data_IF_001941717298
#
_entry.id   IF_001941717298
#
_cell.length_a   1.000
_cell.length_b   1.000
_cell.length_c   1.000
_cell.angle_alpha   90.00
_cell.angle_beta   90.00
_cell.angle_gamma   90.00
#
_symmetry.space_group_name_H-M   'P 1'
#
loop_
_entity.id
_entity.type
_entity.pdbx_description
1 polymer ?
#
# COMPACT_ATOMS: atom_id res chain seq x y z
N UNK A 1 6.71 30.07 -6.79
CA UNK A 1 5.92 31.30 -6.10
C UNK A 1 5.26 31.55 -4.71
N UNK A 2 4.80 29.88 -4.81
CA UNK A 2 4.24 29.85 -2.97
C UNK A 2 5.60 29.98 -1.83
N UNK A 3 6.70 29.12 -2.29
CA UNK A 3 7.87 28.86 -1.20
C UNK A 3 8.17 30.21 -1.04
N UNK A 4 9.09 31.29 -2.02
CA UNK A 4 8.93 32.82 -1.59
C UNK A 4 8.02 33.65 -0.79
N UNK A 5 6.47 33.53 -1.26
CA UNK A 5 5.89 34.35 -0.66
C UNK A 5 5.09 34.10 0.35
N UNK A 6 5.01 32.86 0.62
CA UNK A 6 4.25 32.32 2.10
C UNK A 6 5.40 31.39 3.04
N UNK A 7 5.42 30.35 2.76
CA UNK A 7 6.45 29.40 3.25
C UNK A 7 8.05 29.80 3.89
N UNK A 8 8.36 31.00 2.62
CA UNK A 8 9.78 31.31 3.61
C UNK A 8 9.28 32.57 4.56
N UNK A 9 8.45 32.69 5.32
CA UNK A 9 7.86 34.27 5.73
C UNK A 9 7.39 33.57 7.06
N UNK A 10 6.87 32.12 7.23
CA UNK A 10 6.47 31.08 8.10
C UNK A 10 7.32 30.07 8.60
N UNK A 11 7.88 29.71 7.62
CA UNK A 11 9.12 28.58 8.29
C UNK A 11 10.72 29.35 8.34
N UNK A 12 11.07 28.67 9.77
CA UNK A 12 12.51 28.82 9.74
C UNK A 12 13.75 27.77 8.90
N UNK A 13 13.80 27.29 7.75
CA UNK A 13 14.48 26.34 7.58
C UNK A 13 16.16 26.81 7.76
N UNK A 14 16.64 25.75 8.31
CA UNK A 14 18.33 25.82 8.75
C UNK A 14 18.49 24.55 7.87
N UNK A 15 19.70 24.72 6.80
CA UNK A 15 20.24 23.54 6.24
C UNK A 15 21.11 23.16 6.42
N UNK A 16 22.25 22.46 6.48
CA UNK A 16 23.84 22.12 6.69
C UNK A 16 24.51 23.36 6.05
N UNK A 17 24.49 23.98 5.26
CA UNK A 17 24.87 24.96 4.59
C UNK A 17 24.81 26.19 5.17
N UNK A 18 23.36 26.68 5.94
CA UNK A 18 23.22 27.50 6.62
C UNK A 18 24.08 27.55 7.98
N UNK A 19 23.92 26.52 8.50
CA UNK A 19 24.52 26.43 9.75
C UNK A 19 26.47 26.28 9.31
N UNK A 20 26.83 26.07 8.64
CA UNK A 20 28.22 26.07 8.45
C UNK A 20 28.83 27.10 7.85
N UNK A 21 27.77 27.91 6.80
CA UNK A 21 28.63 29.19 6.56
C UNK A 21 28.09 30.66 7.62
N UNK A 22 27.29 30.00 8.75
CA UNK A 22 26.60 31.41 9.38
C UNK A 22 27.86 31.13 10.92
N UNK A 23 28.39 32.52 10.96
CA UNK A 23 29.53 32.59 11.88
C UNK A 23 29.45 32.16 13.10
N UNK A 24 28.58 32.29 13.95
CA UNK A 24 27.94 31.83 15.33
C UNK A 24 27.79 30.45 15.49
N UNK A 25 27.34 29.85 14.36
CA UNK A 25 27.36 28.73 14.43
C UNK A 25 28.77 27.93 13.87
N UNK A 26 29.07 28.84 12.87
CA UNK A 26 30.52 27.78 12.75
C UNK A 26 31.37 27.69 13.53
N UNK A 27 31.58 28.64 14.82
CA UNK A 27 32.37 28.54 15.87
C UNK A 27 31.71 27.38 16.93
N UNK A 28 30.60 27.69 17.41
CA UNK A 28 30.34 26.49 18.24
C UNK A 28 30.24 25.42 17.77
N UNK A 29 30.20 24.59 16.58
CA UNK A 29 30.47 23.50 15.79
C UNK A 29 32.09 23.23 15.89
N UNK A 30 32.73 23.93 15.69
CA UNK A 30 34.25 23.99 15.72
C UNK A 30 34.60 23.38 17.30
N UNK A 31 34.05 23.92 18.24
CA UNK A 31 34.37 23.93 19.59
C UNK A 31 33.93 22.84 20.06
N UNK A 32 32.68 22.15 19.76
CA UNK A 32 32.46 20.81 20.09
C UNK A 32 32.79 19.70 19.25
N UNK A 33 33.43 19.97 18.47
CA UNK A 33 34.46 18.88 17.44
C UNK A 33 33.47 18.34 16.41
N UNK A 34 32.09 18.66 16.31
CA UNK A 34 31.02 18.22 15.11
C UNK A 34 31.60 18.54 13.60
N UNK A 35 31.41 17.49 12.93
CA UNK A 35 32.14 16.80 11.82
C UNK A 35 30.58 16.53 10.73
N UNK A 36 30.08 16.87 10.11
CA UNK A 36 28.93 16.68 9.69
C UNK A 36 29.80 15.89 7.94
N UNK A 37 28.85 14.61 7.70
CA UNK A 37 29.82 13.37 6.71
C UNK A 37 29.36 13.96 5.20
N UNK A 38 30.25 13.83 4.13
CA UNK A 38 30.63 14.16 3.17
C UNK A 38 29.07 12.91 2.52
N UNK A 39 28.27 13.59 1.73
CA UNK A 39 27.31 12.69 0.89
C UNK A 39 28.15 12.49 -0.30
N UNK A 40 28.17 11.06 -0.43
CA UNK A 40 28.39 10.31 -1.54
C UNK A 40 27.52 10.02 -2.57
N UNK A 41 27.92 9.56 -4.12
CA UNK A 41 26.81 9.64 -4.96
C UNK A 41 26.09 8.68 -4.74
N UNK A 42 24.46 8.18 -4.37
CA UNK A 42 24.32 6.80 -4.81
C UNK A 42 24.98 5.61 -5.21
N UNK A 43 24.92 4.48 -4.56
CA UNK A 43 25.49 3.15 -5.37
C UNK A 43 24.32 2.30 -5.42
N UNK A 44 24.08 1.83 -7.34
CA UNK A 44 23.20 0.85 -6.65
C UNK A 44 23.68 -0.27 -6.27
N UNK A 45 22.47 -1.22 -5.87
CA UNK A 45 22.80 -2.40 -5.48
C UNK A 45 21.74 -3.34 -6.45
N UNK A 46 22.43 -3.82 -7.43
CA UNK A 46 21.89 -4.87 -8.28
C UNK A 46 21.77 -6.08 -7.88
N UNK A 47 20.30 -6.80 -8.00
CA UNK A 47 20.19 -8.50 -8.05
C UNK A 47 19.91 -9.13 -8.91
N UNK A 48 20.04 -10.63 -9.27
CA UNK A 48 19.55 -10.81 -10.69
C UNK A 48 18.18 -11.96 -10.04
N UNK A 49 17.07 -12.01 -10.99
CA UNK A 49 16.17 -12.91 -10.17
C UNK A 49 16.46 -14.24 -11.33
N UNK A 50 16.49 -15.32 -11.06
CA UNK A 50 16.11 -16.42 -11.84
C UNK A 50 14.95 -16.76 -13.23
N UNK A 51 15.17 -17.34 -14.09
CA UNK A 51 14.27 -17.47 -14.64
C UNK A 51 12.49 -17.76 -14.17
N UNK A 52 12.48 -18.47 -13.61
CA UNK A 52 11.00 -19.07 -13.20
C UNK A 52 10.56 -18.02 -11.83
N UNK A 53 11.37 -17.48 -11.13
CA UNK A 53 10.81 -16.28 -10.31
C UNK A 53 10.78 -14.94 -11.11
N UNK A 54 11.50 -14.57 -12.45
CA UNK A 54 11.16 -13.61 -12.95
C UNK A 54 9.96 -13.60 -13.89
N UNK A 55 9.67 -15.00 -14.43
CA UNK A 55 7.94 -15.44 -14.93
C UNK A 55 7.34 -14.90 -13.99
N UNK A 56 7.30 -15.37 -12.72
CA UNK A 56 6.26 -15.47 -11.85
C UNK A 56 6.11 -13.65 -11.32
N UNK A 57 7.24 -12.89 -11.21
CA UNK A 57 7.18 -11.55 -11.40
C UNK A 57 6.24 -11.13 -12.03
N UNK A 58 6.75 -11.12 -13.83
CA UNK A 58 6.14 -10.50 -14.60
C UNK A 58 4.46 -10.80 -14.88
N UNK A 59 4.47 -12.36 -14.65
CA UNK A 59 2.92 -12.69 -14.82
C UNK A 59 2.06 -12.33 -13.60
N UNK A 60 2.65 -11.91 -12.64
CA UNK A 60 2.15 -11.54 -11.10
C UNK A 60 1.76 -9.83 -11.91
N UNK A 61 3.23 -9.08 -12.10
CA UNK A 61 2.54 -7.62 -12.43
C UNK A 61 1.47 -7.38 -13.44
N UNK A 62 1.38 -8.06 -14.64
CA UNK A 62 0.31 -8.05 -14.96
C UNK A 62 -1.02 -8.48 -14.62
N UNK A 63 -1.41 -9.20 -13.89
CA UNK A 63 -2.47 -9.67 -13.21
C UNK A 63 -3.08 -9.05 -12.14
N UNK A 64 -2.66 -8.04 -11.34
CA UNK A 64 -2.09 -6.59 -10.56
C UNK A 64 -2.87 -5.30 -11.47
N UNK A 65 -2.28 -5.62 -12.79
CA UNK A 65 -2.52 -4.05 -13.30
C UNK A 65 -3.03 -4.51 -14.66
N UNK A 66 -3.78 -5.36 -15.33
CA UNK A 66 -4.05 -5.56 -16.39
C UNK A 66 -5.89 -6.05 -16.04
N UNK A 67 -6.72 -5.37 -15.07
CA UNK A 67 -7.52 -5.39 -14.36
C UNK A 67 -8.83 -4.94 -15.20
N UNK A 68 -9.61 -5.66 -15.25
CA UNK A 68 -11.30 -5.14 -16.67
C UNK A 68 -11.69 -3.38 -16.41
N UNK A 69 -11.40 -2.79 -16.92
CA UNK A 69 -12.00 -1.15 -16.88
C UNK A 69 -12.45 -0.77 -18.42
N UNK A 70 -13.17 0.23 -17.88
CA UNK A 70 -13.65 1.11 -19.33
C UNK A 70 -12.41 1.41 -20.04
N UNK A 71 -11.46 1.40 -19.87
CA UNK A 71 -10.24 1.41 -20.62
C UNK A 71 -9.58 0.09 -21.09
N UNK A 72 -9.97 -0.45 -20.39
CA UNK A 72 -9.08 -1.78 -20.59
C UNK A 72 -10.71 -2.97 -20.52
N UNK A 73 -11.54 -3.30 -21.19
CA UNK A 73 -12.60 -3.91 -21.25
C UNK A 73 -12.74 -5.59 -21.63
N UNK A 74 -11.13 -5.72 -21.94
CA UNK A 74 -11.03 -7.20 -22.19
C UNK A 74 -9.45 -7.90 -21.12
N UNK A 75 -9.35 -6.58 -20.18
CA UNK A 75 -8.49 -7.22 -18.83
C UNK A 75 -9.21 -8.12 -18.05
N UNK A 76 -7.99 -8.94 -17.85
CA UNK A 76 -8.40 -10.50 -16.97
C UNK A 76 -7.72 -10.39 -15.32
N UNK A 77 -6.88 -9.12 -15.55
CA UNK A 77 -6.41 -9.08 -13.81
C UNK A 77 -7.10 -8.32 -12.79
N UNK A 78 -6.42 -8.27 -11.62
CA UNK A 78 -7.44 -7.77 -10.41
C UNK A 78 -8.56 -6.38 -11.19
N UNK A 79 -9.97 -6.78 -10.26
CA UNK A 79 -10.69 -5.16 -10.92
C UNK A 79 -10.93 -4.32 -9.50
N UNK A 80 -10.14 -4.82 -8.64
CA UNK A 80 -10.02 -4.64 -7.14
C UNK A 80 -11.50 -3.58 -6.63
N UNK A 81 -12.93 -4.88 -6.94
CA UNK A 81 -13.88 -4.13 -7.31
C UNK A 81 -14.62 -4.05 -5.53
N UNK A 82 -13.75 -4.86 -4.64
CA UNK A 82 -14.20 -4.43 -3.31
C UNK A 82 -14.04 -2.96 -3.21
N UNK A 83 -13.01 -2.23 -3.51
CA UNK A 83 -12.31 -0.62 -3.16
C UNK A 83 -13.51 0.05 -4.34
N UNK A 84 -14.20 -0.50 -4.77
CA UNK A 84 -15.38 0.26 -5.91
C UNK A 84 -16.76 0.19 -5.44
N UNK A 85 -17.36 -0.35 -4.64
CA UNK A 85 -18.11 -1.35 -3.93
C UNK A 85 -19.61 -0.08 -4.18
N UNK A 86 -19.43 0.91 -4.21
CA UNK A 86 -20.61 2.16 -4.02
C UNK A 86 -20.95 2.07 -5.90
N UNK A 87 -20.09 2.20 -6.87
CA UNK A 87 -20.54 2.55 -7.94
C UNK A 87 -21.11 0.67 -8.51
N UNK A 88 -21.42 -0.19 -7.42
CA UNK A 88 -22.10 -1.45 -7.96
C UNK A 88 -24.09 -1.22 -7.45
N UNK A 89 -24.00 -0.44 -6.59
CA UNK A 89 -24.63 0.10 -6.02
C UNK A 89 -26.08 0.41 -6.95
N UNK A 90 -27.41 0.29 -6.70
CA UNK A 90 -28.48 0.64 -7.64
C UNK A 90 -28.51 2.21 -7.78
N UNK A 91 -29.19 3.06 -8.51
CA UNK A 91 -29.13 4.33 -8.52
C UNK A 91 -29.67 4.64 -7.17
N UNK A 92 -30.90 4.37 -6.99
CA UNK A 92 -31.65 4.05 -5.28
C UNK A 92 -31.15 4.90 -4.08
N UNK A 93 -29.90 3.43 -4.08
CA UNK A 93 -29.08 3.76 -2.61
C UNK A 93 -28.02 4.78 -3.15
N UNK A 94 -27.30 4.76 -4.60
CA UNK A 94 -26.06 5.10 -4.51
C UNK A 94 -26.36 6.66 -4.67
N UNK A 95 -27.45 7.70 -5.05
CA UNK A 95 -27.37 8.99 -4.92
C UNK A 95 -27.27 9.82 -4.10
N UNK A 96 -27.09 9.11 -2.62
CA UNK A 96 -26.77 9.34 -0.73
C UNK A 96 -25.01 9.56 -1.25
N UNK A 97 -24.20 9.16 -2.00
CA UNK A 97 -22.50 8.73 -2.06
C UNK A 97 -22.17 9.22 -3.40
N UNK A 98 -22.60 10.42 -4.32
CA UNK A 98 -21.82 10.78 -5.85
C UNK A 98 -20.63 11.10 -5.47
N UNK A 99 -19.45 11.73 -4.22
CA UNK A 99 -18.59 11.67 -4.66
C UNK A 99 -17.43 10.33 -3.64
N UNK A 100 -18.22 9.51 -3.43
CA UNK A 100 -18.00 8.15 -2.90
C UNK A 100 -17.76 7.36 -4.12
N UNK A 101 -18.08 7.00 -5.02
CA UNK A 101 -17.94 6.64 -6.36
C UNK A 101 -16.51 7.03 -7.09
N UNK A 102 -16.53 8.61 -6.70
CA UNK A 102 -14.50 8.89 -7.41
C UNK A 102 -13.33 8.36 -5.93
N UNK A 103 -14.11 8.53 -4.90
CA UNK A 103 -13.24 7.94 -4.18
C UNK A 103 -12.79 6.27 -4.08
N UNK A 104 -13.79 5.75 -4.26
CA UNK A 104 -13.55 4.40 -3.93
C UNK A 104 -12.81 3.83 -5.53
N UNK A 105 -12.82 4.77 -7.28
CA UNK A 105 -12.10 4.37 -7.81
C UNK A 105 -10.56 4.73 -7.67
N UNK A 106 -10.15 6.04 -6.97
CA UNK A 106 -9.09 6.34 -6.41
C UNK A 106 -8.27 5.54 -5.43
N UNK A 107 -9.27 4.70 -4.75
CA UNK A 107 -8.50 3.38 -3.22
C UNK A 107 -8.28 2.49 -4.42
N UNK A 108 -9.38 1.92 -5.25
CA UNK A 108 -8.58 1.44 -6.20
C UNK A 108 -7.41 1.24 -6.76
N UNK A 109 -7.31 2.34 -7.64
CA UNK A 109 -6.14 2.76 -8.03
C UNK A 109 -4.77 2.82 -7.13
N UNK A 110 -5.16 3.88 -5.72
CA UNK A 110 -3.83 3.19 -5.00
C UNK A 110 -3.45 1.86 -4.27
N UNK A 111 -4.47 1.02 -4.16
CA UNK A 111 -4.17 -0.41 -3.78
C UNK A 111 -3.31 -1.07 -5.01
N UNK A 112 -4.02 -0.62 -6.18
CA UNK A 112 -2.83 -1.19 -7.42
C UNK A 112 -1.29 -0.92 -7.46
N UNK A 113 -1.27 0.31 -7.26
CA UNK A 113 -0.05 0.81 -6.96
C UNK A 113 0.71 0.10 -5.81
N UNK A 114 0.20 0.72 -4.49
CA UNK A 114 0.49 -0.35 -3.03
C UNK A 114 0.63 -2.08 -3.42
N UNK A 115 0.33 -2.50 -4.42
CA UNK A 115 0.19 -3.86 -4.63
C UNK A 115 1.54 -4.30 -5.32
N UNK A 116 1.92 -3.24 -6.74
CA UNK A 116 3.24 -3.56 -7.52
C UNK A 116 4.14 -2.75 -6.87
N UNK A 117 4.51 -1.88 -5.66
CA UNK A 117 5.63 -1.40 -4.76
C UNK A 117 5.57 -2.40 -3.89
N UNK A 118 4.73 -3.29 -3.45
CA UNK A 118 5.18 -4.18 -2.29
C UNK A 118 5.52 -5.87 -3.04
N UNK A 119 5.42 -5.77 -4.24
CA UNK A 119 5.73 -6.85 -5.09
C UNK A 119 7.42 -6.46 -5.49
N UNK A 120 7.75 -5.30 -5.77
CA UNK A 120 8.94 -4.69 -6.46
C UNK A 120 9.73 -4.66 -4.81
N UNK A 121 8.80 -4.29 -3.69
CA UNK A 121 10.14 -4.01 -2.39
C UNK A 121 10.54 -5.38 -1.89
N UNK A 122 9.62 -6.28 -1.64
CA UNK A 122 9.98 -7.57 -0.80
C UNK A 122 9.04 -8.51 -0.96
N UNK A 123 9.85 -9.98 -1.41
CA UNK A 123 8.38 -10.92 -1.30
C UNK A 123 7.41 -11.04 -0.20
N UNK A 124 8.16 -11.09 0.70
CA UNK A 124 7.36 -11.52 2.26
C UNK A 124 6.01 -10.30 2.38
N UNK A 125 6.72 -9.52 2.42
CA UNK A 125 5.56 -8.01 2.56
C UNK A 125 4.34 -8.31 1.64
N UNK A 126 4.55 -8.61 -0.19
CA UNK A 126 4.16 -9.05 -0.88
C UNK A 126 3.22 -9.73 -0.80
N UNK A 127 3.85 -10.98 0.07
CA UNK A 127 2.64 -11.95 0.63
C UNK A 127 1.98 -12.17 1.56
N UNK A 128 2.09 -11.28 2.54
CA UNK A 128 1.51 -10.56 3.37
C UNK A 128 0.37 -10.27 3.16
N UNK A 129 0.79 -9.34 2.17
CA UNK A 129 -0.22 -7.75 1.37
C UNK A 129 -1.55 -8.50 0.73
N UNK A 130 -0.66 -10.02 -0.36
CA UNK A 130 -1.86 -10.41 -0.89
C UNK A 130 -2.87 -11.33 -0.25
N UNK A 131 -2.41 -12.31 1.13
CA UNK A 131 -3.32 -12.85 2.10
C UNK A 131 -4.33 -12.20 2.53
N UNK A 132 -4.03 -10.84 2.71
CA UNK A 132 -4.42 -10.10 3.75
C UNK A 132 -5.58 -9.33 2.49
N UNK A 133 -5.17 -8.67 1.01
CA UNK A 133 -6.45 -8.99 -0.03
C UNK A 133 -7.55 -9.95 0.00
N UNK A 134 -6.70 -11.17 0.00
CA UNK A 134 -8.02 -12.28 -0.28
C UNK A 134 -9.06 -12.84 0.62
N UNK A 135 -8.27 -12.47 1.75
CA UNK A 135 -9.18 -12.79 3.28
C UNK A 135 -10.62 -11.35 3.17
N UNK A 136 -10.18 -10.22 2.94
CA UNK A 136 -11.20 -9.69 2.82
C UNK A 136 -11.74 -9.09 1.40
N UNK A 137 -11.54 -9.69 0.38
CA UNK A 137 -11.99 -10.13 -0.98
C UNK A 137 -13.19 -11.26 -0.02
N UNK A 138 -12.90 -11.93 0.48
CA UNK A 138 -13.51 -13.74 0.75
C UNK A 138 -14.62 -12.92 1.82
N UNK A 139 -13.96 -12.27 2.70
CA UNK A 139 -14.96 -11.87 3.83
C UNK A 139 -16.16 -11.28 3.21
N UNK A 140 -15.72 -10.54 2.05
CA UNK A 140 -17.16 -9.34 1.25
C UNK A 140 -18.20 -10.32 0.57
N UNK A 141 -17.36 -11.32 -0.01
CA UNK A 141 -18.09 -12.05 -0.98
C UNK A 141 -19.42 -12.97 0.60
N UNK A 142 -18.89 -13.16 1.55
CA UNK A 142 -19.51 -14.12 2.86
C UNK A 142 -20.48 -13.08 3.00
N UNK A 143 -21.01 -11.85 3.08
CA UNK A 143 -21.38 -10.78 3.65
C UNK A 143 -22.63 -10.82 2.46
N UNK A 144 -22.51 -10.71 1.01
CA UNK A 144 -23.70 -11.54 0.33
C UNK A 144 -24.44 -12.69 0.74
N UNK A 145 -24.03 -13.52 0.65
CA UNK A 145 -24.63 -15.04 1.54
C UNK A 145 -25.27 -14.55 2.50
N UNK A 146 -24.92 -13.64 3.44
CA UNK A 146 -25.79 -13.44 4.84
C UNK A 146 -26.98 -12.25 4.41
N UNK A 147 -26.78 -11.68 3.56
CA UNK A 147 -27.65 -10.80 2.80
C UNK A 147 -27.58 -9.50 4.28
N UNK A 148 -26.03 -9.32 4.42
CA UNK A 148 -25.63 -7.98 5.32
C UNK A 148 -23.91 -7.15 4.73
N UNK A 149 -24.40 -6.63 3.77
CA UNK A 149 -23.51 -5.99 3.20
C UNK A 149 -22.91 -4.46 3.76
N UNK A 150 -21.40 -4.65 4.27
CA UNK A 150 -21.48 -3.40 4.85
C UNK A 150 -20.36 -2.02 3.94
N UNK A 151 -21.04 -1.37 3.88
CA UNK A 151 -20.18 -0.20 3.40
C UNK A 151 -20.33 1.53 3.88
N UNK A 152 -18.95 1.60 4.30
CA UNK A 152 -18.60 2.80 4.60
C UNK A 152 -17.57 3.77 4.24
N UNK A 153 -18.04 3.87 2.69
CA UNK A 153 -16.79 5.03 2.04
C UNK A 153 -15.80 5.68 3.06
N UNK A 154 -16.58 6.15 4.10
CA UNK A 154 -15.93 7.64 5.02
C UNK A 154 -14.79 6.85 6.09
N UNK A 155 -15.75 5.72 6.37
CA UNK A 155 -14.93 4.68 7.43
C UNK A 155 -13.26 4.35 6.98
N UNK A 156 -12.33 4.44 7.88
CA UNK A 156 -10.86 3.95 7.70
C UNK A 156 -11.04 2.57 7.77
N UNK A 157 -11.00 1.89 6.82
CA UNK A 157 -11.64 0.26 6.77
C UNK A 157 -10.24 -0.31 7.33
N UNK A 158 -9.07 0.09 7.31
CA UNK A 158 -7.71 -0.12 8.00
C UNK A 158 -8.09 -0.36 9.69
N UNK A 159 -9.43 0.51 10.12
CA UNK A 159 -8.98 0.37 11.63
C UNK A 159 -10.31 -0.86 12.06
N UNK A 160 -10.65 -1.28 10.76
CA UNK A 160 -11.51 -2.62 11.20
C UNK A 160 -10.75 -4.05 11.19
N UNK A 161 -9.52 -3.61 9.78
CA UNK A 161 -8.78 -5.26 10.06
C UNK A 161 -7.71 -5.41 10.67
N UNK A 162 -7.41 -4.17 11.62
CA UNK A 162 -5.92 -4.54 12.52
C UNK A 162 -6.72 -4.72 13.58
N UNK A 163 -7.97 -5.09 14.09
CA UNK A 163 -8.65 -5.37 15.35
C UNK A 163 -9.06 -6.88 15.17
N UNK A 164 -9.73 -7.23 14.47
CA UNK A 164 -10.14 -8.78 13.72
C UNK A 164 -11.48 -9.15 13.91
N UNK A 165 -12.21 -7.56 14.03
CA UNK A 165 -13.43 -7.20 14.69
C UNK A 165 -14.59 -8.03 13.67
N UNK A 166 -15.06 -8.88 14.58
CA UNK A 166 -16.90 -9.67 14.06
C UNK A 166 -17.89 -8.41 13.44
N UNK A 167 -18.47 -8.86 12.17
CA UNK A 167 -19.22 -7.93 11.68
C UNK A 167 -20.24 -7.04 12.90
N UNK A 168 -20.92 -7.80 13.60
CA UNK A 168 -21.62 -6.60 14.52
C UNK A 168 -21.13 -5.55 15.05
N UNK A 169 -19.49 -6.10 15.79
CA UNK A 169 -18.53 -5.54 16.05
C UNK A 169 -18.14 -3.71 15.69
N UNK A 170 -18.25 -3.72 14.17
CA UNK A 170 -17.74 -3.14 12.92
C UNK A 170 -19.03 -2.41 13.03
N UNK A 171 -20.57 -3.25 12.84
CA UNK A 171 -21.75 -2.37 12.84
C UNK A 171 -21.47 -1.11 13.92
N UNK A 172 -21.60 -1.39 15.34
CA UNK A 172 -21.88 -1.05 16.28
C UNK A 172 -20.41 -0.22 16.47
N UNK A 173 -19.51 0.13 16.29
CA UNK A 173 -18.59 0.59 16.26
C UNK A 173 -18.39 2.35 14.82
N UNK A 174 -19.32 1.50 13.86
CA UNK A 174 -19.38 2.86 13.11
C UNK A 174 -20.59 3.95 13.43
N UNK A 175 -21.13 3.08 14.04
CA UNK A 175 -22.69 4.09 14.58
C UNK A 175 -21.83 4.86 16.08
N UNK A 176 -20.68 4.19 16.89
CA UNK A 176 -20.33 5.10 18.00
C UNK A 176 -19.13 6.15 17.33
N UNK A 177 -19.31 6.03 16.11
CA UNK A 177 -18.15 7.18 14.91
C UNK A 177 -19.23 8.01 14.12
N UNK A 178 -20.68 8.03 14.49
CA UNK A 178 -22.06 8.66 13.99
C UNK A 178 -22.70 8.40 12.82
N UNK A 179 -22.61 7.17 12.04
CA UNK A 179 -23.34 6.28 10.99
C UNK A 179 -24.50 6.04 11.97
N UNK A 180 -25.02 6.16 10.60
CA UNK A 180 -26.48 5.41 10.84
C UNK A 180 -26.38 4.36 10.48
N UNK A 181 -27.13 3.10 11.09
CA UNK A 181 -27.02 1.59 10.37
C UNK A 181 -27.58 1.32 9.03
N UNK A 182 -28.56 2.34 8.72
CA UNK A 182 -29.23 2.36 7.57
C UNK A 182 -28.32 2.91 5.90
N UNK A 183 -27.14 3.77 6.73
CA UNK A 183 -26.80 4.36 6.05
C UNK A 183 -24.79 3.89 5.34
N UNK A 184 -25.24 2.32 6.32
CA UNK A 184 -23.74 1.80 6.20
C UNK A 184 -24.27 0.10 5.67
N UNK A 185 -24.81 -0.31 6.40
CA UNK A 185 -25.67 -1.91 6.20
C UNK A 185 -26.63 -1.97 4.82
N UNK A 186 -26.42 -2.31 4.07
CA UNK A 186 -27.28 -2.96 2.56
C UNK A 186 -27.40 -4.52 2.57
N UNK A 187 -28.57 -4.36 1.99
CA UNK A 187 -29.04 -6.08 1.53
C UNK A 187 -28.59 -6.13 0.12
N UNK A 188 -27.91 -7.26 -0.18
CA UNK A 188 -27.52 -8.02 -1.64
C UNK A 188 -27.42 -7.86 -2.60
N UNK A 189 -29.22 -7.13 -2.16
CA UNK A 189 -29.82 -7.01 -3.32
C UNK A 189 -30.04 -5.81 -3.99
N UNK A 190 -29.45 -4.84 -2.97
CA UNK A 190 -28.90 -3.18 -3.54
C UNK A 190 -28.10 -2.80 -4.04
N UNK A 191 -27.37 -4.27 -4.14
CA UNK A 191 -26.39 -3.99 -5.45
C UNK A 191 -26.67 -4.98 -6.86
N UNK A 192 -25.78 -4.39 -7.96
CA UNK A 192 -25.67 -5.27 -9.50
C UNK A 192 -25.37 -6.65 -9.20
N UNK A 193 -25.68 -7.35 -9.92
CA UNK A 193 -25.14 -9.10 -10.15
C UNK A 193 -23.53 -8.63 -10.46
N UNK A 194 -23.19 -7.78 -11.43
CA UNK A 194 -21.72 -7.53 -11.71
C UNK A 194 -20.44 -7.35 -10.75
N UNK A 195 -21.14 -7.01 -9.38
CA UNK A 195 -20.41 -6.65 -8.41
C UNK A 195 -19.84 -8.33 -7.71
N UNK A 196 -21.05 -8.84 -7.56
CA UNK A 196 -20.46 -10.43 -7.11
C UNK A 196 -19.53 -11.20 -7.90
N UNK A 197 -20.11 -10.97 -9.09
CA UNK A 197 -19.05 -11.75 -10.27
C UNK A 197 -17.42 -11.18 -10.28
N UNK A 198 -17.69 -9.98 -10.12
CA UNK A 198 -16.30 -9.28 -9.96
C UNK A 198 -15.65 -9.55 -8.67
N UNK A 199 -15.96 -9.56 -7.83
CA UNK A 199 -15.47 -10.10 -6.12
C UNK A 199 -15.00 -11.61 -5.93
N UNK A 200 -15.94 -12.32 -6.99
CA UNK A 200 -15.92 -13.76 -7.48
C UNK A 200 -14.57 -13.63 -8.33
N UNK A 201 -14.56 -13.12 -9.55
CA UNK A 201 -13.21 -13.22 -10.22
C UNK A 201 -11.84 -12.85 -9.54
N UNK A 202 -11.84 -11.51 -8.50
CA UNK A 202 -10.78 -11.07 -8.24
C UNK A 202 -10.19 -12.16 -6.54
N UNK A 203 -11.14 -13.15 -6.34
CA UNK A 203 -10.87 -14.16 -4.87
C UNK A 203 -9.96 -15.22 -6.06
N UNK A 204 -10.30 -15.30 -7.38
CA UNK A 204 -10.05 -16.56 -7.69
C UNK A 204 -8.15 -16.47 -8.40
N UNK A 205 -7.98 -14.65 -8.76
CA UNK A 205 -7.06 -14.32 -9.00
C UNK A 205 -5.94 -14.53 -7.76
N UNK A 206 -7.06 -14.27 -6.74
CA UNK A 206 -6.16 -13.39 -5.31
C UNK A 206 -5.58 -14.98 -4.71
N UNK A 207 -6.31 -16.18 -5.06
CA UNK A 207 -6.31 -17.48 -4.46
C UNK A 207 -4.92 -18.23 -4.98
N UNK A 208 -5.32 -17.91 -6.63
CA UNK A 208 -4.10 -19.24 -7.82
C UNK A 208 -2.88 -17.93 -7.15
N UNK A 209 -2.61 -16.42 -6.84
CA UNK A 209 -1.54 -15.88 -6.57
C UNK A 209 -0.85 -16.70 -5.54
N UNK A 210 -1.79 -16.40 -4.09
CA UNK A 210 -1.19 -17.29 -2.87
C UNK A 210 -0.87 -18.03 -3.46
N UNK A 211 -0.98 -19.27 -4.05
CA UNK A 211 -0.39 -20.82 -4.33
C UNK A 211 0.52 -20.57 -4.87
N UNK A 212 0.54 -20.06 -6.29
CA UNK A 212 2.16 -19.94 -6.40
C UNK A 212 3.24 -19.31 -5.50
N UNK A 213 2.70 -17.87 -5.11
CA UNK A 213 3.74 -17.16 -4.28
C UNK A 213 4.47 -17.99 -2.90
N UNK A 214 2.84 -19.05 -2.48
CA UNK A 214 3.47 -20.03 -1.38
C UNK A 214 4.43 -20.43 -1.75
N UNK A 215 5.10 -20.83 -2.57
CA UNK A 215 6.36 -22.06 -3.15
C UNK A 215 7.24 -21.07 -3.37
N UNK A 216 7.30 -19.95 -3.69
CA UNK A 216 8.42 -18.96 -3.20
C UNK A 216 9.31 -18.95 -1.74
N UNK A 217 10.38 -19.42 -1.69
CA UNK A 217 10.65 -19.07 -0.72
C UNK A 217 11.88 -17.94 -0.96
N UNK A 218 12.66 -17.99 -1.63
CA UNK A 218 13.84 -16.90 -1.71
C UNK A 218 13.13 -15.50 -2.34
N UNK A 219 14.28 -14.52 -1.71
CA UNK A 219 14.06 -12.92 -1.88
C UNK A 219 15.09 -12.45 -2.31
N UNK A 220 15.48 -12.70 -3.93
CA UNK A 220 17.24 -12.18 -4.34
C UNK A 220 17.66 -11.03 -3.77
N UNK A 221 16.57 -10.16 -3.91
CA UNK A 221 16.50 -8.83 -3.37
C UNK A 221 17.12 -8.89 -2.08
N UNK A 222 16.60 -9.52 -0.71
CA UNK A 222 16.98 -9.70 0.54
C UNK A 222 18.19 -10.33 0.61
N UNK A 223 18.57 -11.46 0.11
CA UNK A 223 19.48 -12.21 -0.40
C UNK A 223 20.35 -11.45 -0.18
N UNK A 224 20.58 -10.54 -1.50
CA UNK A 224 21.59 -9.49 -1.96
C UNK A 224 21.87 -8.72 -1.01
N UNK A 225 21.02 -8.04 -0.16
CA UNK A 225 21.14 -7.02 0.64
C UNK A 225 21.57 -7.77 2.10
N UNK A 226 21.48 -8.51 2.10
CA UNK A 226 22.14 -9.45 3.68
C UNK A 226 23.32 -10.27 3.04
N UNK A 227 23.58 -10.14 2.01
CA UNK A 227 25.34 -10.30 1.54
C UNK A 227 25.80 -8.76 1.24
N UNK A 228 25.43 -8.02 1.15
CA UNK A 228 25.86 -7.15 1.44
C UNK A 228 26.48 -6.55 2.90
N UNK A 229 25.74 -6.77 3.79
CA UNK A 229 25.25 -5.87 4.92
C UNK A 229 26.62 -7.00 5.91
N UNK A 230 27.10 -7.92 5.41
CA UNK A 230 28.44 -8.10 6.43
C UNK A 230 29.85 -7.54 5.30
N UNK A 231 29.89 -8.08 3.93
CA UNK A 231 30.94 -8.08 3.21
C UNK A 231 31.51 -6.39 2.93
N UNK A 232 30.46 -5.69 2.62
CA UNK A 232 30.33 -3.94 2.47
C UNK A 232 29.36 -3.12 3.34
N UNK A 233 28.46 -3.23 3.87
CA UNK A 233 28.21 -1.91 4.95
C UNK A 233 28.66 -2.23 6.40
N UNK A 234 29.33 -3.13 6.97
CA UNK A 234 29.93 -2.90 7.72
C UNK A 234 31.67 -2.88 7.80
N UNK A 235 31.77 -3.19 6.44
CA UNK A 235 33.22 -3.17 6.17
C UNK A 235 34.00 -1.83 6.47
N UNK A 236 34.95 -1.90 7.45
CA UNK A 236 35.54 -0.57 8.15
C UNK A 236 36.23 0.38 7.66
N UNK A 237 37.11 -0.66 6.00
CA UNK A 237 37.61 0.19 5.38
C UNK A 237 36.43 1.90 4.41
N UNK A 238 35.15 0.84 4.52
CA UNK A 238 34.28 1.17 3.61
C UNK A 238 33.04 2.44 4.41
N UNK A 239 32.78 1.81 5.85
CA UNK A 239 31.87 2.40 6.64
C UNK A 239 32.77 2.72 8.12
N UNK A 240 33.91 3.07 8.37
CA UNK A 240 34.41 3.24 9.89
C UNK A 240 33.61 3.52 10.86
N UNK A 241 32.69 4.09 10.86
CA UNK A 241 31.87 4.12 11.86
C UNK A 241 30.85 3.25 12.32
N UNK A 242 31.01 2.04 11.03
CA UNK A 242 30.04 1.04 11.97
C UNK A 242 28.56 1.24 12.09
N UNK A 243 28.18 2.49 11.20
CA UNK A 243 26.81 2.96 11.44
C UNK A 243 26.02 2.63 10.51
N UNK A 244 24.78 1.90 10.03
CA UNK A 244 24.00 1.68 8.88
C UNK A 244 22.14 2.09 9.19
N UNK A 245 21.96 3.26 8.32
CA UNK A 245 20.29 3.68 8.65
C UNK A 245 20.25 3.14 7.12
N UNK A 246 18.69 2.48 7.49
CA UNK A 246 17.67 2.15 6.54
C UNK A 246 16.60 2.87 6.45
N UNK A 247 15.96 2.92 5.44
CA UNK A 247 15.12 3.74 5.28
C UNK A 247 13.82 3.13 4.01
N UNK A 248 12.95 2.71 4.93
CA UNK A 248 11.47 2.26 4.15
C UNK A 248 10.66 2.85 4.19
N UNK A 249 9.19 2.68 2.71
CA UNK A 249 8.48 3.34 2.80
C UNK A 249 7.57 2.63 3.57
N UNK A 250 7.65 1.48 3.89
CA UNK A 250 6.74 0.41 5.62
C UNK A 250 7.29 -0.26 6.03
N UNK A 251 6.72 -0.33 7.46
CA UNK A 251 7.44 -1.20 8.67
C UNK A 251 6.17 -2.68 8.25
N UNK A 252 7.03 -3.53 8.14
CA UNK A 252 6.16 -4.67 8.54
C UNK A 252 6.49 -5.76 9.11
#
# INVERSE_FOLDING_TARGET
QIRSKVIDKVTVRRTRNNILNAPDYKADIKSQGIIFPNILPPNELEYVMDSDTSNRFYETLKQLTDGKTDENPEGKGLTYARYRAVEFLKPEYRNKYRNAVHIGQTLAAIYRVHMVKRLESSFYAFKKSLRTLLRITTDMIKMFDEDKVIIAPDLKVKDFQAKNMELDEIIEYAITKGYAAEDILFSADAFSSEFLEMLHHDREILEQLNADWAKENDDPKFDKFRENLTNVFFDTTINPSGKLVLFSESVD
#
